data_IF_018839194032
#
_entry.id   IF_018839194032
#
_cell.length_a   1.000
_cell.length_b   1.000
_cell.length_c   1.000
_cell.angle_alpha   90.00
_cell.angle_beta   90.00
_cell.angle_gamma   90.00
#
_symmetry.space_group_name_H-M   'P 1'
#
loop_
_entity.id
_entity.type
_entity.pdbx_description
1 polymer ?
#
# COMPACT_ATOMS: atom_id res chain seq x y z
N UNK A 1 4.33 -11.43 -10.96
CA UNK A 1 4.85 -10.15 -10.65
C UNK A 1 4.64 -10.24 -8.78
N UNK A 2 5.77 -9.84 -8.15
CA UNK A 2 5.94 -10.04 -6.78
C UNK A 2 6.05 -8.96 -5.82
N UNK A 3 5.33 -8.44 -5.53
CA UNK A 3 5.09 -7.36 -4.53
C UNK A 3 5.55 -7.38 -2.87
N UNK A 4 6.71 -7.03 -2.73
CA UNK A 4 6.49 -6.79 -1.34
C UNK A 4 5.84 -5.67 -0.55
N UNK A 5 5.47 -4.87 0.07
CA UNK A 5 4.96 -4.16 0.99
C UNK A 5 5.22 -3.90 2.15
N UNK A 6 5.44 -2.88 2.41
CA UNK A 6 5.92 -2.40 3.95
C UNK A 6 5.62 -1.16 4.54
N UNK A 7 4.67 -1.22 5.67
CA UNK A 7 3.90 0.21 6.04
C UNK A 7 4.21 0.19 7.63
N UNK A 8 3.94 1.74 7.80
CA UNK A 8 3.96 2.04 9.32
C UNK A 8 5.08 1.73 9.78
N UNK A 9 6.27 2.47 8.81
CA UNK A 9 7.64 2.08 9.76
C UNK A 9 8.03 1.82 10.97
N UNK A 10 7.70 3.02 11.21
CA UNK A 10 7.93 3.95 12.95
C UNK A 10 9.40 3.77 13.21
N UNK A 11 10.17 4.13 12.73
CA UNK A 11 11.77 3.85 12.84
C UNK A 11 12.17 2.03 12.55
N UNK A 12 11.12 1.34 12.63
CA UNK A 12 11.77 -0.23 12.10
C UNK A 12 11.88 -0.35 11.09
N UNK A 13 12.79 0.15 9.72
CA UNK A 13 14.14 -0.03 8.76
C UNK A 13 14.97 -0.13 9.10
N UNK A 14 15.92 -1.03 8.51
CA UNK A 14 17.36 -1.03 9.04
C UNK A 14 18.05 -1.77 8.15
N UNK A 15 19.12 -2.62 8.12
CA UNK A 15 20.09 -3.19 7.21
C UNK A 15 19.69 -4.57 6.99
N UNK A 16 18.93 -5.11 8.04
CA UNK A 16 18.19 -6.51 7.98
C UNK A 16 16.83 -6.42 6.80
N UNK A 17 16.11 -5.41 7.04
CA UNK A 17 14.89 -5.09 6.17
C UNK A 17 15.83 -4.92 4.60
N UNK A 18 17.04 -4.23 3.89
CA UNK A 18 17.51 -4.36 2.97
C UNK A 18 18.07 -5.26 2.94
N UNK A 19 18.72 -6.23 3.48
CA UNK A 19 19.27 -7.85 3.18
C UNK A 19 18.30 -8.28 2.98
N UNK A 20 16.70 -8.57 4.08
CA UNK A 20 15.82 -9.55 3.58
C UNK A 20 15.51 -9.16 1.86
N UNK A 21 15.20 -8.36 1.91
CA UNK A 21 14.67 -7.88 0.44
C UNK A 21 15.68 -8.00 -0.74
N UNK A 22 16.87 -7.65 -0.33
CA UNK A 22 17.94 -8.71 -1.62
C UNK A 22 17.88 -9.80 -1.45
N UNK A 23 17.55 -10.95 -0.48
CA UNK A 23 17.26 -12.19 -0.50
C UNK A 23 16.12 -12.90 -1.05
N UNK A 24 14.86 -12.11 -0.45
CA UNK A 24 13.81 -11.88 -1.07
C UNK A 24 13.79 -11.93 -2.74
N UNK A 25 14.10 -10.70 -3.02
CA UNK A 25 14.37 -10.87 -4.55
C UNK A 25 12.20 -10.30 -5.40
N UNK A 26 11.92 -9.32 -4.52
CA UNK A 26 11.04 -9.17 -5.09
C UNK A 26 10.91 -8.26 -6.34
N UNK A 27 9.83 -8.08 -7.58
CA UNK A 27 9.83 -7.27 -8.53
C UNK A 27 9.81 -5.48 -8.08
N UNK A 28 9.00 -5.48 -7.08
CA UNK A 28 8.85 -3.93 -6.60
C UNK A 28 8.67 -4.10 -4.84
N UNK A 29 8.98 -2.72 -4.22
CA UNK A 29 8.80 -2.33 -3.18
C UNK A 29 7.64 -1.40 -3.22
N UNK A 30 6.43 -1.59 -2.40
CA UNK A 30 5.85 -0.73 -2.25
C UNK A 30 5.41 -0.07 -0.65
N UNK A 31 5.89 1.17 0.07
CA UNK A 31 6.27 2.07 0.94
C UNK A 31 4.70 2.84 1.53
N UNK A 32 4.30 2.28 2.50
CA UNK A 32 2.58 3.18 3.25
C UNK A 32 2.65 4.41 3.88
N UNK A 33 4.32 4.79 3.60
CA UNK A 33 4.06 5.84 4.88
C UNK A 33 4.46 5.61 6.18
N UNK A 34 4.32 6.49 7.07
CA UNK A 34 4.56 6.48 8.26
C UNK A 34 6.38 5.89 8.86
N UNK A 35 7.24 6.80 7.92
CA UNK A 35 8.81 6.62 7.88
C UNK A 35 9.20 5.96 9.21
N UNK A 36 9.05 7.69 9.85
CA UNK A 36 9.72 7.84 11.00
C UNK A 36 9.87 9.33 11.37
N UNK A 37 8.68 9.85 11.86
CA UNK A 37 8.33 11.47 12.18
C UNK A 37 9.24 12.49 11.48
N UNK A 38 9.19 12.18 10.31
CA UNK A 38 10.06 13.32 9.42
C UNK A 38 11.60 13.49 9.34
N UNK A 39 11.87 11.99 10.35
CA UNK A 39 13.45 11.47 9.99
C UNK A 39 13.90 11.04 8.58
N UNK A 40 15.41 11.68 7.76
CA UNK A 40 15.58 11.57 7.01
C UNK A 40 16.49 10.01 6.88
N UNK A 41 16.48 9.12 7.59
CA UNK A 41 17.20 8.19 7.85
C UNK A 41 16.57 6.97 6.60
N UNK A 42 15.13 6.75 6.57
CA UNK A 42 14.71 5.54 6.25
C UNK A 42 14.30 6.20 4.53
N UNK A 43 13.73 7.43 4.72
CA UNK A 43 13.74 8.12 3.50
C UNK A 43 15.36 7.81 2.27
N UNK A 44 16.67 8.03 3.05
CA UNK A 44 17.82 7.74 2.52
C UNK A 44 17.75 6.25 1.83
N UNK A 45 18.05 5.55 3.16
CA UNK A 45 17.62 4.13 2.85
C UNK A 45 17.07 3.55 1.49
N UNK A 46 15.44 4.01 1.32
CA UNK A 46 15.06 3.78 0.58
C UNK A 46 15.33 4.24 -1.24
N UNK A 47 15.81 5.53 -1.06
CA UNK A 47 16.22 5.69 -2.12
C UNK A 47 17.45 5.46 -2.44
N UNK A 48 18.28 4.36 -2.02
CA UNK A 48 19.34 3.57 -2.19
C UNK A 48 19.43 2.06 -2.31
N UNK A 49 18.15 2.09 -2.40
CA UNK A 49 17.57 0.35 -2.92
C UNK A 49 17.71 0.16 -4.47
N UNK A 50 18.71 -1.05 -4.86
CA UNK A 50 18.77 -0.72 -6.15
C UNK A 50 17.05 -1.90 -7.31
N UNK A 51 16.03 -1.95 -5.91
CA UNK A 51 15.16 -2.24 -6.64
C UNK A 51 14.12 -1.33 -6.71
N UNK A 52 12.90 -1.64 -8.18
CA UNK A 52 11.84 -0.74 -7.88
C UNK A 52 11.12 -0.10 -6.92
N UNK A 53 11.10 1.14 -6.34
CA UNK A 53 10.78 1.32 -5.24
C UNK A 53 9.54 2.56 -5.60
N UNK A 54 8.18 2.23 -4.80
CA UNK A 54 6.84 3.18 -4.95
C UNK A 54 7.01 3.72 -3.38
N UNK A 55 7.09 5.24 -2.73
CA UNK A 55 6.55 5.33 -1.65
C UNK A 55 5.35 6.59 -1.51
N UNK A 56 4.66 6.48 -0.37
CA UNK A 56 3.74 7.49 -0.41
C UNK A 56 3.97 7.76 1.06
N UNK A 57 3.71 9.19 0.97
CA UNK A 57 4.78 9.39 3.23
C UNK A 57 3.31 9.98 3.63
N UNK A 58 3.08 9.42 4.87
CA UNK A 58 2.01 9.63 6.10
C UNK A 58 2.02 10.66 6.97
N UNK A 59 1.04 10.45 7.87
CA UNK A 59 0.80 11.56 8.51
C UNK A 59 1.93 11.87 9.51
N UNK A 60 3.22 10.91 10.46
CA UNK A 60 3.81 11.10 10.71
C UNK A 60 4.90 11.64 10.16
N UNK A 61 5.13 11.63 9.10
CA UNK A 61 6.36 11.95 8.10
C UNK A 61 6.23 13.41 7.82
N UNK A 62 5.14 14.41 8.49
CA UNK A 62 4.68 15.62 8.51
C UNK A 62 5.95 16.10 9.64
N UNK A 63 6.31 15.34 10.55
CA UNK A 63 7.50 15.43 11.54
C UNK A 63 7.00 16.54 12.94
N UNK A 64 5.52 16.82 12.59
CA UNK A 64 5.00 18.14 13.67
C UNK A 64 6.02 19.50 12.92
N UNK A 65 6.16 19.06 11.45
CA UNK A 65 6.69 20.61 11.35
C UNK A 65 5.87 21.72 10.50
N UNK A 66 5.23 22.44 11.27
CA UNK A 66 4.17 23.34 10.45
C UNK A 66 4.73 23.76 9.16
N UNK A 67 5.92 24.06 8.86
CA UNK A 67 6.97 24.43 7.92
C UNK A 67 6.84 23.41 6.57
N UNK A 68 6.37 22.20 6.62
CA UNK A 68 6.84 21.29 5.60
C UNK A 68 8.32 21.17 5.32
N UNK A 69 9.17 21.69 6.05
CA UNK A 69 10.42 21.92 5.46
C UNK A 69 11.17 19.96 5.94
N UNK A 70 10.57 19.55 7.04
CA UNK A 70 10.69 18.19 7.19
C UNK A 70 10.47 16.67 6.26
N UNK A 71 8.51 17.15 5.83
CA UNK A 71 8.16 16.64 4.57
C UNK A 71 8.96 16.98 3.03
N UNK A 72 9.50 18.12 2.86
CA UNK A 72 10.03 18.15 1.71
C UNK A 72 11.46 17.95 1.48
N UNK A 73 12.12 17.88 2.48
CA UNK A 73 13.61 16.91 2.54
C UNK A 73 13.39 15.02 2.42
N UNK A 74 12.20 15.24 2.71
CA UNK A 74 12.29 13.19 2.52
C UNK A 74 11.55 13.07 1.04
N UNK A 75 11.10 14.36 0.72
CA UNK A 75 10.40 13.79 -0.87
C UNK A 75 11.50 14.15 -1.84
N UNK A 76 12.66 15.28 -1.42
CA UNK A 76 13.81 15.38 -2.17
C UNK A 76 14.95 14.45 -1.98
N UNK A 77 14.91 13.44 -0.52
CA UNK A 77 15.84 12.34 -0.75
C UNK A 77 14.75 11.29 -1.36
N UNK A 78 13.73 10.85 -1.56
CA UNK A 78 12.84 9.41 -2.11
C UNK A 78 13.04 9.98 -3.50
N UNK A 79 13.09 11.94 -4.39
CA UNK A 79 12.84 12.03 -5.04
C UNK A 79 11.78 11.13 -6.34
N UNK A 80 12.03 10.69 -7.41
CA UNK A 80 10.93 9.98 -8.49
C UNK A 80 10.18 8.84 -7.19
N UNK A 81 10.78 8.22 -6.35
CA UNK A 81 10.08 7.19 -5.40
C UNK A 81 8.62 7.45 -4.77
N UNK A 82 8.89 9.04 -4.65
CA UNK A 82 7.78 9.16 -3.92
C UNK A 82 6.69 9.85 -5.11
N UNK A 83 4.95 9.05 -4.75
CA UNK A 83 4.20 9.29 -5.59
C UNK A 83 3.01 10.29 -5.06
N UNK A 84 3.16 10.69 -4.26
CA UNK A 84 1.82 11.94 -3.64
C UNK A 84 1.45 12.26 -4.86
N UNK A 85 -0.42 12.62 -4.96
CA UNK A 85 -1.14 12.79 -5.96
C UNK A 85 -0.06 12.66 -7.65
N UNK A 86 0.62 11.49 -7.67
CA UNK A 86 1.45 11.58 -8.54
C UNK A 86 1.64 10.26 -9.16
N UNK A 87 1.77 9.34 -10.68
CA UNK A 87 2.10 8.68 -11.12
C UNK A 87 3.68 8.04 -11.56
N UNK A 88 3.77 7.18 -10.38
CA UNK A 88 5.53 6.59 -10.38
C UNK A 88 5.13 4.76 -11.47
N UNK A 89 6.07 4.94 -12.54
CA UNK A 89 5.74 3.88 -13.20
C UNK A 89 7.26 3.08 -12.65
N UNK A 90 6.79 1.73 -12.63
CA UNK A 90 8.04 1.18 -12.24
C UNK A 90 8.94 0.21 -13.50
N UNK A 91 9.72 0.68 -14.17
CA UNK A 91 9.83 -0.70 -15.25
C UNK A 91 11.42 -0.58 -15.39
N UNK A 92 11.88 -2.32 -14.98
CA UNK A 92 10.96 -3.30 -14.55
C UNK A 92 9.93 -2.65 -13.38
N UNK A 93 8.88 -3.82 -13.62
CA UNK A 93 8.42 -4.84 -13.67
C UNK A 93 7.56 -4.61 -15.11
N UNK A 94 6.82 -3.24 -15.13
CA UNK A 94 5.88 -2.70 -15.32
C UNK A 94 4.75 -2.91 -14.90
N UNK A 95 4.93 -1.85 -14.02
CA UNK A 95 3.54 -1.55 -12.96
C UNK A 95 3.40 -0.31 -12.85
N UNK A 96 2.10 0.59 -13.18
CA UNK A 96 1.47 1.56 -12.75
C UNK A 96 1.41 1.81 -11.31
N UNK A 97 1.85 2.66 -10.46
CA UNK A 97 1.67 2.98 -8.99
C UNK A 97 1.66 4.23 -9.09
N UNK A 98 0.06 4.93 -8.49
CA UNK A 98 -0.39 6.15 -8.10
C UNK A 98 -1.25 6.77 -6.89
N UNK A 99 -0.26 7.46 -6.27
CA UNK A 99 -0.23 8.16 -5.07
C UNK A 99 -1.30 8.67 -4.52
N UNK A 100 -1.93 8.32 -3.16
CA UNK A 100 -2.89 9.16 -3.13
C UNK A 100 -2.25 10.60 -2.38
N UNK A 101 -3.59 10.99 -1.46
CA UNK A 101 -2.99 12.03 -1.06
C UNK A 101 -2.02 12.03 -0.03
N UNK A 102 -0.52 12.58 -0.01
CA UNK A 102 0.16 12.75 0.79
C UNK A 102 0.27 13.27 2.42
N UNK A 103 0.81 12.46 3.75
CA UNK A 103 0.44 13.13 4.68
C UNK A 103 -0.72 13.21 5.62
N UNK A 104 -1.60 12.07 5.03
CA UNK A 104 -3.07 12.28 5.25
C UNK A 104 -3.24 11.64 6.62
N UNK A 105 -3.73 11.97 7.38
CA UNK A 105 -4.03 11.58 9.03
C UNK A 105 -5.74 10.67 9.13
N UNK A 106 -6.54 10.31 7.90
CA UNK A 106 -7.57 9.62 7.82
C UNK A 106 -8.66 11.00 8.17
N UNK A 107 -9.72 10.26 8.45
CA UNK A 107 -11.29 11.01 9.04
C UNK A 107 -12.03 12.00 7.52
N UNK A 108 -11.85 11.64 7.13
CA UNK A 108 -11.86 12.91 5.54
C UNK A 108 -11.22 13.42 4.86
N UNK A 109 -11.41 14.12 4.36
CA UNK A 109 -10.44 15.24 4.14
C UNK A 109 -10.00 16.23 4.17
N UNK A 110 -8.39 16.35 4.93
CA UNK A 110 -8.26 17.50 5.72
C UNK A 110 -6.54 17.43 5.28
N UNK A 111 -6.18 18.79 5.33
CA UNK A 111 -4.39 19.07 4.78
C UNK A 111 -4.14 19.33 6.19
N UNK A 112 -2.82 18.96 6.41
CA UNK A 112 -2.12 19.06 7.65
C UNK A 112 -1.60 20.05 6.91
N UNK A 113 -1.26 21.39 8.31
CA UNK A 113 0.10 22.78 8.02
C UNK A 113 0.88 22.44 7.26
N UNK A 114 1.86 21.00 7.47
CA UNK A 114 2.99 20.87 6.49
C UNK A 114 2.76 20.59 4.81
N UNK A 115 1.74 19.61 5.06
CA UNK A 115 1.35 18.96 3.28
C UNK A 115 0.89 21.15 2.61
N UNK A 116 0.05 21.49 3.53
CA UNK A 116 -0.46 23.00 2.91
C UNK A 116 1.18 23.99 2.35
N UNK A 117 1.83 23.81 3.28
CA UNK A 117 3.07 24.66 3.08
C UNK A 117 3.60 24.38 1.80
N UNK A 118 3.24 22.86 1.22
CA UNK A 118 4.46 22.33 0.31
C UNK A 118 3.88 22.51 -1.06
N UNK A 119 2.33 22.14 -0.99
CA UNK A 119 1.09 22.50 -1.93
C UNK A 119 -0.03 23.16 -1.77
N UNK A 120 -0.08 24.29 -1.27
CA UNK A 120 -0.88 25.05 -0.70
C UNK A 120 -2.64 24.22 -0.73
N UNK A 121 -3.54 25.21 -0.42
CA UNK A 121 -4.82 24.30 -0.23
C UNK A 121 -5.10 23.48 -1.79
N UNK A 122 -5.59 22.54 -1.46
CA UNK A 122 -5.58 21.43 -1.99
C UNK A 122 -7.05 20.94 -1.98
N UNK A 123 -8.35 21.05 -2.40
CA UNK A 123 -9.88 20.75 -2.38
C UNK A 123 -9.71 19.52 -2.00
N UNK A 124 -11.10 19.00 -1.85
CA UNK A 124 -11.51 17.45 -2.03
C UNK A 124 -11.27 16.92 -3.35
N UNK A 125 -12.36 17.73 -3.88
CA UNK A 125 -12.84 17.33 -5.07
C UNK A 125 -11.06 17.52 -6.31
N UNK A 126 -10.64 18.62 -6.35
CA UNK A 126 -9.07 18.89 -6.73
C UNK A 126 -8.36 17.63 -6.20
N UNK A 127 -7.94 17.26 -5.07
CA UNK A 127 -7.12 15.86 -4.79
C UNK A 127 -7.51 14.90 -5.39
N UNK A 128 -9.04 14.76 -5.43
CA UNK A 128 -9.88 13.44 -5.94
C UNK A 128 -9.04 13.38 -7.82
N UNK A 129 -9.49 14.49 -8.22
CA UNK A 129 -9.37 14.55 -9.89
C UNK A 129 -7.93 14.50 -9.78
N UNK A 130 -6.86 14.99 -9.00
CA UNK A 130 -4.88 14.63 -8.99
C UNK A 130 -4.92 13.18 -9.06
N UNK A 131 -5.38 12.45 -8.21
CA UNK A 131 -5.52 11.08 -8.18
C UNK A 131 -5.88 10.34 -9.56
N UNK A 132 -7.40 10.99 -10.01
CA UNK A 132 -7.86 9.65 -10.97
C UNK A 132 -6.91 10.28 -12.01
N UNK A 133 -6.84 11.62 -12.12
CA UNK A 133 -5.87 12.00 -13.79
C UNK A 133 -4.88 11.35 -13.59
N UNK A 134 -3.85 11.17 -12.51
CA UNK A 134 -2.65 10.40 -12.92
C UNK A 134 -2.94 9.22 -13.19
N UNK A 135 -3.97 8.40 -12.69
CA UNK A 135 -4.24 6.55 -13.07
C UNK A 135 -4.79 6.78 -14.35
N UNK A 136 -5.43 8.06 -14.90
CA UNK A 136 -5.95 7.66 -16.41
C UNK A 136 -4.54 8.15 -16.72
N UNK A 137 -3.45 8.97 -16.83
CA UNK A 137 -2.80 8.95 -17.75
C UNK A 137 -1.44 8.15 -17.75
N UNK A 138 -1.76 6.94 -17.18
CA UNK A 138 -1.11 5.83 -16.98
C UNK A 138 -1.16 5.02 -18.03
N UNK A 139 -0.33 3.92 -18.67
CA UNK A 139 -0.55 3.53 -19.74
C UNK A 139 -1.38 2.37 -19.59
N UNK A 140 -2.73 2.07 -20.07
CA UNK A 140 -3.48 1.61 -19.76
C UNK A 140 -3.30 -0.13 -19.59
N UNK A 141 -2.09 -0.35 -20.68
CA UNK A 141 -1.95 -1.81 -20.61
C UNK A 141 -0.96 -2.45 -19.40
N UNK A 142 -0.77 -1.89 -18.50
CA UNK A 142 -0.12 -2.16 -17.28
C UNK A 142 -0.74 -1.88 -16.03
N UNK A 143 -0.87 -2.96 -15.18
CA UNK A 143 -1.43 -2.99 -13.82
C UNK A 143 -1.21 -1.61 -12.94
N UNK A 144 -2.63 -1.43 -12.48
CA UNK A 144 -2.65 -0.48 -11.93
C UNK A 144 -2.88 -0.45 -10.03
N UNK A 145 -2.05 -0.01 -9.47
CA UNK A 145 -2.39 0.51 -8.04
C UNK A 145 -2.25 1.62 -7.53
N UNK A 146 -3.51 1.62 -6.37
CA UNK A 146 -3.50 3.05 -5.81
C UNK A 146 -2.32 2.51 -4.46
N UNK A 147 -1.01 3.56 -4.19
CA UNK A 147 -0.94 3.72 -2.80
C UNK A 147 -1.17 4.68 -2.08
N UNK A 148 -1.95 4.59 -0.90
CA UNK A 148 -2.32 5.76 0.14
C UNK A 148 -1.78 5.41 1.33
N UNK A 149 -1.80 6.28 1.94
CA UNK A 149 -0.80 5.99 3.70
C UNK A 149 -2.67 6.03 4.33
N UNK A 150 -3.36 6.50 4.14
CA UNK A 150 -4.79 6.29 4.68
C UNK A 150 -5.67 5.47 3.48
N UNK A 151 -6.70 4.64 3.91
CA UNK A 151 -7.75 3.38 3.12
C UNK A 151 -8.53 4.78 2.89
N UNK A 152 -9.22 4.19 1.63
CA UNK A 152 -10.74 4.66 1.24
C UNK A 152 -11.61 5.21 2.05
N UNK A 153 -12.38 6.35 2.42
CA UNK A 153 -13.67 5.95 3.11
C UNK A 153 -14.57 5.19 2.37
N UNK A 154 -15.31 4.61 3.28
CA UNK A 154 -16.14 3.82 3.32
C UNK A 154 -16.08 2.12 3.27
N UNK A 155 -14.88 1.94 4.14
CA UNK A 155 -14.32 0.63 4.75
C UNK A 155 -14.12 1.14 6.43
N UNK A 156 -14.76 1.47 7.25
CA UNK A 156 -14.10 1.77 8.51
C UNK A 156 -15.73 2.41 9.38
N UNK A 157 -16.82 1.35 8.85
CA UNK A 157 -18.12 1.15 9.70
C UNK A 157 -17.89 0.89 11.64
N UNK A 158 -17.08 -0.10 11.77
CA UNK A 158 -16.27 -0.93 13.14
C UNK A 158 -14.75 -0.96 13.05
N UNK A 159 -14.85 -0.47 14.66
CA UNK A 159 -13.23 0.06 14.98
C UNK A 159 -12.44 -1.28 14.62
N UNK A 160 -12.50 -2.54 14.03
CA UNK A 160 -12.38 -3.18 13.70
C UNK A 160 -11.96 -3.70 11.58
N UNK A 161 -13.29 -3.04 11.08
CA UNK A 161 -12.89 -2.39 9.57
C UNK A 161 -11.34 -1.96 9.27
N UNK A 162 -11.01 -2.12 7.77
CA UNK A 162 -9.74 -1.70 7.39
C UNK A 162 -9.59 -0.34 7.68
N UNK A 163 -10.49 0.33 7.73
CA UNK A 163 -10.69 1.99 8.00
C UNK A 163 -11.46 2.86 8.83
N UNK A 164 -11.26 1.98 10.04
CA UNK A 164 -12.11 2.19 11.23
C UNK A 164 -11.45 2.54 12.48
N UNK A 165 -11.97 3.60 12.89
CA UNK A 165 -11.38 4.21 14.26
C UNK A 165 -11.89 3.44 15.18
N UNK A 166 -10.57 3.43 16.13
CA UNK A 166 -10.42 2.54 17.12
C UNK A 166 -10.01 3.57 18.68
N UNK A 167 -9.34 4.50 18.65
CA UNK A 167 -9.36 5.34 19.86
C UNK A 167 -9.82 6.15 20.34
N UNK A 168 -11.11 5.89 19.83
CA UNK A 168 -12.35 6.89 20.55
C UNK A 168 -13.73 6.12 20.38
N UNK A 169 -14.38 6.28 21.21
CA UNK A 169 -16.13 5.84 21.01
C UNK A 169 -16.61 6.87 20.38
N UNK A 170 -18.31 6.91 19.33
CA UNK A 170 -18.13 5.10 18.78
C UNK A 170 -17.46 5.20 17.78
N UNK A 171 -17.20 4.27 16.89
CA UNK A 171 -15.97 3.89 15.92
C UNK A 171 -16.40 4.57 15.27
N UNK A 172 -16.15 5.13 13.44
CA UNK A 172 -16.58 5.66 12.81
C UNK A 172 -15.46 5.48 11.55
N UNK A 173 -15.83 5.40 10.37
CA UNK A 173 -15.22 5.87 9.14
C UNK A 173 -14.25 6.65 9.55
N UNK A 174 -12.39 6.27 8.82
CA UNK A 174 -11.82 6.99 9.36
C UNK A 174 -10.91 6.95 7.69
N UNK A 175 -11.15 6.98 6.76
CA UNK A 175 -10.86 6.73 5.93
C UNK A 175 -10.70 8.08 4.88
N UNK A 176 -9.62 8.21 3.70
CA UNK A 176 -9.90 8.89 2.76
C UNK A 176 -11.00 9.38 1.68
N UNK A 177 -11.59 10.73 2.15
CA UNK A 177 -12.87 10.64 1.41
C UNK A 177 -12.42 11.02 -0.34
N UNK A 178 -11.61 11.86 -0.58
CA UNK A 178 -11.16 12.21 -1.97
C UNK A 178 -10.32 10.58 -2.50
N UNK A 179 -9.69 10.20 -1.62
CA UNK A 179 -9.35 8.26 -2.29
C UNK A 179 -10.35 7.33 -2.44
N UNK A 180 -11.23 7.46 -2.03
CA UNK A 180 -12.89 7.08 -2.70
C UNK A 180 -13.55 7.89 -3.79
N UNK A 181 -13.61 8.90 -3.78
CA UNK A 181 -13.73 9.35 -4.94
C UNK A 181 -13.16 8.99 -6.10
N UNK A 182 -11.73 9.33 -6.41
CA UNK A 182 -10.77 9.29 -7.03
C UNK A 182 -10.72 7.93 -7.34
N UNK A 183 -11.45 6.65 -7.03
CA UNK A 183 -11.24 4.78 -7.64
C UNK A 183 -12.75 4.93 -7.65
N UNK A 184 -13.82 5.65 -7.47
CA UNK A 184 -15.29 5.41 -8.39
C UNK A 184 -15.00 6.44 -9.50
N UNK A 185 -13.73 7.33 -9.99
CA UNK A 185 -13.50 8.10 -11.31
C UNK A 185 -13.11 6.96 -12.12
N UNK A 186 -11.71 6.58 -11.46
CA UNK A 186 -10.65 5.72 -12.20
C UNK A 186 -11.70 4.59 -12.24
N UNK A 187 -12.36 3.80 -11.82
CA UNK A 187 -13.03 2.32 -12.21
C UNK A 187 -14.31 2.09 -13.01
N UNK A 188 -14.25 3.82 -13.57
CA UNK A 188 -15.50 4.02 -14.71
C UNK A 188 -14.64 4.13 -15.80
N UNK A 189 -13.49 3.85 -15.99
CA UNK A 189 -12.72 4.07 -17.38
C UNK A 189 -11.47 3.11 -17.26
N UNK A 190 -11.27 2.56 -16.28
CA UNK A 190 -9.92 1.19 -16.79
C UNK A 190 -10.22 -0.01 -14.94
N UNK A 191 -9.55 -1.00 -15.23
CA UNK A 191 -9.38 -1.96 -13.92
C UNK A 191 -8.41 -1.08 -13.22
N UNK A 192 -8.56 -1.14 -11.70
CA UNK A 192 -8.05 -1.19 -10.34
C UNK A 192 -8.59 -2.42 -9.38
N UNK A 193 -7.12 -3.28 -9.92
CA UNK A 193 -7.22 -4.54 -9.07
C UNK A 193 -6.64 -4.47 -8.18
N UNK A 194 -5.86 -3.39 -7.13
CA UNK A 194 -5.36 -3.44 -6.08
C UNK A 194 -5.60 -1.88 -5.49
N UNK A 195 -5.77 -2.25 -4.22
CA UNK A 195 -5.64 -0.40 -3.38
C UNK A 195 -4.81 -0.60 -2.12
N UNK A 196 -3.26 -0.05 -1.78
CA UNK A 196 -2.91 -0.36 -0.79
C UNK A 196 -2.74 0.51 0.00
N UNK A 197 -2.82 0.47 1.42
CA UNK A 197 -2.42 1.69 2.21
C UNK A 197 -2.25 0.95 3.83
N UNK A 198 -1.75 2.22 4.98
CA UNK A 198 -1.21 1.67 5.80
C UNK A 198 -2.41 2.63 7.00
N UNK A 199 -1.65 3.34 8.18
CA UNK A 199 -2.31 4.61 9.06
C UNK A 199 -2.85 3.53 10.24
N UNK A 200 -3.79 2.58 9.63
CA UNK A 200 -4.87 1.98 10.55
C UNK A 200 -4.05 0.75 11.09
N UNK A 201 -3.41 0.83 12.27
CA UNK A 201 -2.64 -0.38 12.77
C UNK A 201 -3.78 -1.79 12.92
N UNK A 202 -2.74 -2.52 12.43
CA UNK A 202 -3.71 -4.55 12.67
C UNK A 202 -4.36 -4.67 14.29
N UNK A 203 -3.17 -4.06 14.94
CA UNK A 203 -3.51 -4.19 16.45
C UNK A 203 -4.33 -3.26 17.01
N UNK A 204 -5.53 -3.70 17.79
CA UNK A 204 -6.53 -2.59 17.92
C UNK A 204 -6.18 -2.02 19.37
N UNK A 205 -6.52 -1.24 19.70
CA UNK A 205 -5.89 0.25 20.70
C UNK A 205 -6.81 -0.53 21.89
N UNK A 206 -6.31 -0.65 22.86
CA UNK A 206 -6.51 -0.90 24.15
C UNK A 206 -6.60 -2.67 24.02
N UNK A 207 -6.18 -3.68 23.49
CA UNK A 207 -6.17 -5.06 23.19
C UNK A 207 -7.18 -5.17 22.77
N UNK A 208 -8.01 -4.87 21.95
CA UNK A 208 -9.14 -5.07 21.63
C UNK A 208 -9.76 -5.91 20.36
N UNK A 209 -8.34 -6.67 20.00
CA UNK A 209 -8.48 -7.62 18.95
C UNK A 209 -7.39 -7.16 17.91
N UNK A 210 -8.21 -7.32 16.54
CA UNK A 210 -7.15 -7.67 15.50
C UNK A 210 -8.39 -6.80 14.63
N UNK A 211 -7.31 -6.07 13.60
CA UNK A 211 -7.82 -5.79 12.18
C UNK A 211 -8.22 -6.68 11.43
N UNK A 212 -9.26 -6.55 10.33
CA UNK A 212 -9.40 -6.83 9.07
C UNK A 212 -8.92 -6.07 8.00
N UNK A 213 -7.14 -6.67 7.72
CA UNK A 213 -6.58 -6.09 6.93
C UNK A 213 -6.44 -6.09 5.49
N UNK A 214 -7.69 -6.47 5.03
CA UNK A 214 -7.64 -7.21 3.52
C UNK A 214 -9.40 -7.62 3.30
N UNK A 215 -9.77 -6.57 1.80
CA UNK A 215 -11.08 -7.12 1.57
C UNK A 215 -11.18 -6.93 -0.12
N UNK A 216 -12.25 -7.51 -0.76
CA UNK A 216 -11.94 -7.51 -2.23
C UNK A 216 -13.63 -6.91 -2.45
N UNK A 217 -13.82 -5.74 -3.03
CA UNK A 217 -15.34 -5.33 -3.14
C UNK A 217 -16.04 -6.09 -4.72
N UNK A 218 -17.33 -5.34 -4.35
CA UNK A 218 -18.13 -6.13 -5.23
C UNK A 218 -17.93 -5.87 -6.95
N UNK A 219 -17.10 -4.83 -7.23
CA UNK A 219 -16.65 -4.83 -8.34
C UNK A 219 -15.35 -5.44 -8.87
N UNK A 220 -14.54 -6.03 -7.79
CA UNK A 220 -13.58 -6.88 -8.07
C UNK A 220 -12.43 -6.33 -7.39
N UNK A 221 -12.19 -4.89 -6.88
CA UNK A 221 -11.43 -3.98 -6.18
C UNK A 221 -10.58 -4.53 -4.88
N UNK A 222 -9.88 -4.73 -4.70
CA UNK A 222 -8.81 -5.95 -3.65
C UNK A 222 -7.83 -4.18 -2.70
N UNK A 223 -8.60 -4.15 -1.12
CA UNK A 223 -8.10 -3.25 -0.32
C UNK A 223 -7.04 -4.02 0.48
N UNK A 224 -6.22 -3.97 0.69
CA UNK A 224 -4.71 -4.06 1.35
C UNK A 224 -4.37 -3.02 2.62
N UNK A 225 -4.47 -3.65 4.22
CA UNK A 225 -3.96 -2.48 4.79
C UNK A 225 -2.95 -3.00 5.34
N UNK A 226 -1.68 -2.68 5.23
CA UNK A 226 -0.29 -2.94 5.31
C UNK A 226 0.37 -2.58 6.38
N UNK A 227 -0.16 -1.76 7.64
CA UNK A 227 0.13 -1.54 8.45
C UNK A 227 0.17 -2.53 10.04
N UNK A 228 1.27 -2.97 9.79
CA UNK A 228 1.20 -4.13 10.62
C UNK A 228 2.45 -3.29 11.91
N UNK A 229 2.05 -3.37 13.19
CA UNK A 229 3.20 -2.57 13.86
C UNK A 229 2.89 -2.99 15.01
N UNK A 230 4.57 -3.48 15.71
CA UNK A 230 5.77 -3.22 14.58
C UNK A 230 6.01 -4.28 13.89
N UNK A 231 6.69 -3.96 13.26
CA UNK A 231 7.40 -4.55 12.27
C UNK A 231 8.74 -5.51 12.52
N UNK A 232 9.42 -5.41 13.15
CA UNK A 232 10.19 -6.39 13.71
C UNK A 232 9.68 -6.68 14.71
N UNK A 233 9.63 -8.50 15.46
CA UNK A 233 9.42 -8.71 16.54
C UNK A 233 10.50 -10.05 16.85
N UNK A 234 9.85 -10.57 17.72
CA UNK A 234 10.63 -11.88 18.66
C UNK A 234 10.21 -12.83 18.75
N UNK A 235 9.61 -14.07 18.08
CA UNK A 235 8.66 -15.09 18.82
C UNK A 235 8.90 -15.59 19.94
N UNK A 236 8.53 -16.36 20.48
CA UNK A 236 8.06 -17.56 21.90
C UNK A 236 9.19 -18.39 21.48
N UNK A 237 10.05 -18.70 20.21
CA UNK A 237 11.49 -19.42 20.29
C UNK A 237 12.77 -18.75 20.11
N UNK A 238 12.53 -17.10 20.24
CA UNK A 238 13.84 -15.84 20.65
C UNK A 238 13.95 -15.59 18.53
N UNK A 239 13.31 -16.51 17.98
CA UNK A 239 13.28 -15.93 16.44
C UNK A 239 13.49 -14.59 16.13
N UNK A 240 14.24 -13.79 15.64
CA UNK A 240 13.73 -12.39 14.78
C UNK A 240 12.52 -12.87 14.12
N UNK A 241 11.82 -11.64 13.97
CA UNK A 241 11.15 -11.74 12.88
C UNK A 241 10.84 -10.13 12.22
N UNK A 242 10.59 -10.58 10.88
CA UNK A 242 10.50 -8.93 10.26
C UNK A 242 9.30 -9.28 8.95
N UNK A 243 8.45 -8.60 9.43
CA UNK A 243 7.02 -8.48 8.71
C UNK A 243 7.04 -7.60 7.46
N UNK A 244 6.40 -8.35 6.19
CA UNK A 244 6.18 -7.50 5.06
C UNK A 244 4.48 -8.21 4.48
N UNK A 245 4.22 -7.39 4.06
CA UNK A 245 2.81 -7.22 3.43
C UNK A 245 3.33 -8.09 1.94
N UNK A 246 2.62 -8.81 1.07
CA UNK A 246 3.10 -9.66 -0.17
C UNK A 246 2.25 -9.49 -0.56
N UNK A 247 1.93 -9.58 -2.37
CA UNK A 247 0.92 -9.35 -3.07
C UNK A 247 1.55 -10.65 -4.44
N UNK A 248 0.84 -11.21 -5.08
CA UNK A 248 1.38 -11.28 -6.57
C UNK A 248 -0.12 -11.00 -7.20
N UNK A 249 0.67 -10.31 -8.44
CA UNK A 249 -0.14 -10.19 -10.15
C UNK A 249 -0.15 -11.43 -10.89
N UNK A 250 -0.78 -11.77 -11.27
CA UNK A 250 -0.63 -12.33 -12.82
C UNK A 250 -1.59 -11.62 -13.68
N UNK A 251 -1.13 -11.62 -15.04
CA UNK A 251 -2.10 -10.23 -15.88
C UNK A 251 -2.88 -9.40 -15.62
N UNK A 252 -1.76 -8.42 -14.38
CA UNK A 252 -2.42 -7.32 -14.20
C UNK A 252 -3.56 -7.86 -13.24
N UNK A 253 -4.38 -9.32 -12.71
CA UNK A 253 -5.19 -9.67 -11.82
C UNK A 253 -4.33 -10.04 -10.46
N UNK A 254 -4.94 -9.87 -9.26
CA UNK A 254 -4.75 -10.23 -7.97
C UNK A 254 -4.74 -11.90 -7.99
N UNK A 255 -3.48 -12.52 -8.09
CA UNK A 255 -3.73 -14.05 -7.39
C UNK A 255 -4.04 -14.05 -6.36
N UNK A 256 -2.54 -13.37 -5.82
CA UNK A 256 -2.58 -13.82 -4.21
C UNK A 256 -2.13 -12.90 -2.83
N UNK A 257 -2.79 -12.42 -2.01
CA UNK A 257 -2.68 -11.72 -1.44
C UNK A 257 -2.19 -12.34 0.44
N UNK A 258 -1.24 -11.92 1.60
CA UNK A 258 -0.89 -12.48 2.23
C UNK A 258 0.06 -11.32 3.46
N UNK A 259 0.08 -11.60 4.85
CA UNK A 259 1.47 -11.28 5.57
C UNK A 259 1.72 -12.53 6.00
N UNK A 260 3.60 -12.19 5.77
CA UNK A 260 4.27 -12.62 6.17
C UNK A 260 5.46 -12.52 6.80
N UNK A 261 6.19 -13.45 8.06
CA UNK A 261 7.22 -13.29 8.54
C UNK A 261 8.33 -13.83 8.52
N UNK A 262 9.05 -13.15 8.06
CA UNK A 262 10.54 -13.91 7.55
C UNK A 262 11.54 -13.90 9.11
N UNK A 263 12.32 -15.02 8.47
CA UNK A 263 13.93 -14.40 9.36
C UNK A 263 14.49 -13.69 8.31
N UNK A 264 15.38 -12.22 9.24
CA UNK A 264 15.69 -11.41 8.75
C UNK A 264 16.94 -11.92 8.18
N UNK A 265 17.49 -12.73 8.58
CA UNK A 265 18.87 -13.31 8.27
C UNK A 265 19.20 -14.32 7.32
N UNK A 266 18.34 -15.16 7.66
CA UNK A 266 18.50 -16.06 6.15
C UNK A 266 17.07 -16.33 5.45
N UNK A 267 16.34 -15.01 4.91
CA UNK A 267 15.19 -14.51 4.03
C UNK A 267 14.16 -15.66 4.60
N UNK A 268 14.39 -16.85 5.33
CA UNK A 268 13.13 -17.96 5.54
C UNK A 268 11.72 -17.17 5.90
N UNK A 269 10.49 -17.97 5.08
CA UNK A 269 9.61 -17.19 5.60
C UNK A 269 8.80 -18.17 6.82
N UNK A 270 9.45 -17.87 7.80
CA UNK A 270 9.03 -18.63 9.22
C UNK A 270 6.75 -18.64 9.63
N UNK A 271 6.38 -17.32 9.37
CA UNK A 271 5.23 -17.74 9.19
C UNK A 271 4.45 -17.10 8.11
N UNK A 272 3.42 -17.34 7.89
CA UNK A 272 2.32 -16.67 6.55
C UNK A 272 1.22 -16.72 7.44
N UNK A 273 0.43 -15.64 7.18
CA UNK A 273 -1.21 -15.57 6.97
C UNK A 273 -1.94 -14.67 5.81
N UNK A 274 -2.45 -16.03 5.38
CA UNK A 274 -2.90 -16.21 3.70
C UNK A 274 -4.22 -15.17 4.22
N UNK A 275 -3.80 -13.95 3.25
CA UNK A 275 -5.17 -13.31 3.09
C UNK A 275 -6.41 -13.43 1.81
N UNK A 276 -5.87 -13.81 0.70
CA UNK A 276 -6.48 -14.36 -0.80
C UNK A 276 -5.45 -15.45 -1.43
N UNK A 277 -6.22 -16.44 -2.31
CA UNK A 277 -5.63 -16.99 -3.15
C UNK A 277 -6.79 -17.28 -4.57
N UNK A 278 -6.10 -17.06 -5.65
CA UNK A 278 -7.49 -17.12 -6.78
C UNK A 278 -7.07 -19.01 -6.93
N UNK A 279 -7.54 -19.71 -6.63
CA UNK A 279 -7.53 -21.00 -7.60
C UNK A 279 -6.72 -21.09 -8.76
N UNK A 280 -5.97 -21.80 -8.59
CA UNK A 280 -5.57 -21.86 -10.04
C UNK A 280 -6.38 -23.12 -10.98
N UNK A 281 -7.27 -22.02 -12.13
CA UNK A 281 -8.02 -22.90 -12.76
C UNK A 281 -7.64 -23.99 -13.68
N UNK A 282 -7.77 -25.24 -13.55
CA UNK A 282 -7.84 -26.30 -13.69
C UNK A 282 -7.73 -25.71 -15.54
N UNK A 283 -6.54 -25.84 -16.37
CA UNK A 283 -6.62 -25.87 -17.54
C UNK A 283 -7.35 -26.77 -18.04
N UNK A 284 -8.66 -26.72 -18.35
CA UNK A 284 -9.52 -27.75 -19.02
C UNK A 284 -9.25 -27.56 -20.56
N UNK A 285 -8.20 -28.79 -21.45
CA UNK A 285 -8.19 -28.14 -22.72
C UNK A 285 -9.22 -28.46 -23.11
N UNK A 286 -9.75 -27.00 -24.13
CA UNK A 286 -10.70 -27.36 -24.97
C UNK A 286 -10.34 -28.23 -25.56
N UNK A 287 -11.31 -29.91 -25.63
CA UNK A 287 -10.81 -31.19 -26.79
C UNK A 287 -10.79 -30.91 -27.93
N UNK A 288 -10.41 -31.38 -28.82
CA UNK A 288 -10.79 -31.68 -30.60
C UNK A 288 -11.75 -32.24 -30.18
N UNK A 289 -12.63 -31.19 -30.81
CA UNK A 289 -13.73 -31.27 -31.62
C UNK A 289 -13.88 -32.58 -33.11
N UNK A 290 -14.06 -33.83 -33.10
CA UNK A 290 -14.53 -34.54 -34.08
C UNK A 290 -14.84 -33.57 -35.42
N UNK A 291 -14.03 -33.62 -36.66
CA UNK A 291 -14.99 -33.32 -38.02
C UNK A 291 -16.21 -33.95 -38.06
N UNK A 292 -16.77 -33.49 -38.35
CA UNK A 292 -18.43 -34.01 -38.93
C UNK A 292 -18.14 -34.28 -40.44
N UNK A 293 -17.95 -35.87 -40.62
CA UNK A 293 -18.06 -35.53 -42.43
C UNK A 293 -19.18 -36.21 -42.79
N UNK A 294 -19.41 -35.27 -43.69
CA UNK A 294 -20.53 -34.88 -44.58
C UNK A 294 -21.76 -36.28 -45.06
N UNK A 295 -22.68 -36.69 -45.07
CA UNK A 295 -23.51 -36.77 -46.01
C UNK A 295 -24.96 -36.25 -46.21
#
# INVERSE_FOLDING_TARGET
MRLAIAGDLHGQWDRRDVGLLARLAPDALLVVGDLSDGHQRIAASLADLPLPVACILGNHDTGKDHSGRKLQRQIDRLGERHCGWAHRRLDPPGLSVVGGRPGSAGGGHHLSKAVQALWGPVGLAESAERIAAAALSADPRLPLVLLAHCGPSGLGSEASDPCGRDWKSPACDWGDQDLAQAIEQIRARRPLPLVVFGHMHHALKRGRGERRSFLIDRRGTAYLNAAFVPRHAVDGDGRQLCHLSWVELDEGQLIHASHRWYDPESGRLLYEQLLHRQPLGDHQPLGDQPEALPC
#
